data_IF_179817461784
#
_entry.id   IF_179817461784
#
_cell.length_a   1.000
_cell.length_b   1.000
_cell.length_c   1.000
_cell.angle_alpha   90.00
_cell.angle_beta   90.00
_cell.angle_gamma   90.00
#
_symmetry.space_group_name_H-M   'P 1'
#
loop_
_entity.id
_entity.type
_entity.pdbx_description
1 polymer ?
#
# COMPACT_ATOMS: atom_id res chain seq x y z
N UNK A 1 37.98 24.03 -9.13
CA UNK A 1 36.80 24.16 -10.12
C UNK A 1 36.23 22.84 -9.95
N UNK A 2 36.59 21.70 -9.86
CA UNK A 2 35.63 20.40 -9.67
C UNK A 2 34.89 19.83 -8.45
N UNK A 3 35.04 20.49 -7.20
CA UNK A 3 34.62 20.68 -6.45
C UNK A 3 33.20 21.20 -6.38
N UNK A 4 33.40 22.57 -7.15
CA UNK A 4 32.07 23.31 -7.23
C UNK A 4 30.65 22.93 -8.27
N UNK A 5 31.38 21.65 -9.16
CA UNK A 5 30.57 20.95 -10.40
C UNK A 5 29.61 19.86 -9.77
N UNK A 6 30.89 19.21 -8.50
CA UNK A 6 30.10 17.95 -7.46
C UNK A 6 29.14 18.84 -6.87
N UNK A 7 28.79 19.77 -6.60
CA UNK A 7 27.62 20.34 -5.76
C UNK A 7 26.71 20.54 -6.29
N UNK A 8 26.79 21.28 -7.73
CA UNK A 8 25.59 21.56 -8.55
C UNK A 8 25.32 20.57 -8.79
N UNK A 9 26.00 19.35 -9.40
CA UNK A 9 25.31 17.69 -9.51
C UNK A 9 24.46 17.58 -8.78
N UNK A 10 25.06 17.37 -7.44
CA UNK A 10 24.15 17.08 -6.67
C UNK A 10 22.92 17.54 -5.82
N UNK A 11 22.42 19.32 -5.84
CA UNK A 11 21.68 19.68 -5.70
C UNK A 11 20.58 19.60 -6.90
N UNK A 12 21.01 19.17 -8.05
CA UNK A 12 20.21 18.88 -9.13
C UNK A 12 19.26 17.65 -9.23
N UNK A 13 20.62 16.43 -8.39
CA UNK A 13 19.44 15.24 -8.18
C UNK A 13 18.61 14.92 -6.84
N UNK A 14 19.00 16.50 -5.99
CA UNK A 14 17.91 16.66 -4.73
C UNK A 14 16.43 17.14 -5.25
N UNK A 15 16.68 17.85 -6.58
CA UNK A 15 15.25 18.28 -6.93
C UNK A 15 14.46 17.36 -7.59
N UNK A 16 15.15 16.41 -8.56
CA UNK A 16 14.44 15.02 -8.90
C UNK A 16 13.74 14.29 -7.78
N UNK A 17 14.32 14.09 -6.85
CA UNK A 17 13.72 13.16 -5.93
C UNK A 17 12.70 14.09 -5.32
N UNK A 18 12.07 15.22 -4.95
CA UNK A 18 11.09 16.41 -4.47
C UNK A 18 10.06 16.15 -5.63
N UNK A 19 10.45 15.81 -6.95
CA UNK A 19 9.28 16.15 -7.66
C UNK A 19 8.63 14.69 -7.68
N UNK A 20 9.54 12.96 -7.70
CA UNK A 20 9.04 12.12 -7.79
C UNK A 20 7.96 12.01 -6.38
N UNK A 21 8.18 12.82 -4.90
CA UNK A 21 7.14 12.58 -4.09
C UNK A 21 6.10 13.42 -4.07
N UNK A 22 5.89 14.38 -4.93
CA UNK A 22 4.47 14.85 -4.92
C UNK A 22 3.45 14.26 -6.48
N UNK A 23 3.84 13.82 -7.27
CA UNK A 23 3.19 13.14 -8.04
C UNK A 23 2.68 11.33 -7.41
N UNK A 24 2.53 11.61 -6.00
CA UNK A 24 2.50 10.20 -5.38
C UNK A 24 1.47 10.48 -4.73
N UNK A 25 0.49 11.61 -4.21
CA UNK A 25 -0.31 11.97 -3.47
C UNK A 25 -1.17 12.75 -4.23
N UNK A 26 -2.34 12.38 -5.01
CA UNK A 26 -3.79 12.60 -4.78
C UNK A 26 -4.26 11.44 -5.02
N UNK A 27 -4.29 9.98 -4.92
CA UNK A 27 -5.31 9.16 -5.07
C UNK A 27 -5.72 8.39 -3.88
N UNK A 28 -5.07 8.61 -2.48
CA UNK A 28 -5.71 8.59 -1.55
C UNK A 28 -6.71 9.56 -0.87
N UNK A 29 -6.94 10.89 -1.43
CA UNK A 29 -8.31 11.67 -1.40
C UNK A 29 -9.57 11.31 -1.84
N UNK A 30 -9.65 10.18 -2.60
CA UNK A 30 -10.92 10.15 -3.49
C UNK A 30 -11.21 8.74 -3.26
N UNK A 31 -10.67 7.39 -1.93
CA UNK A 31 -11.15 6.72 -1.71
C UNK A 31 -12.04 6.77 -0.26
N UNK A 32 -11.77 8.49 0.48
CA UNK A 32 -12.95 8.55 1.34
C UNK A 32 -13.89 8.98 1.05
N UNK A 33 -14.01 9.67 -0.16
CA UNK A 33 -15.26 10.07 -0.52
C UNK A 33 -16.67 9.02 -0.68
N UNK A 34 -15.78 8.03 -1.31
CA UNK A 34 -17.18 6.90 -1.52
C UNK A 34 -17.34 6.14 -0.12
N UNK A 35 -17.05 6.08 1.02
CA UNK A 35 -17.37 5.83 1.95
C UNK A 35 -18.62 6.20 2.52
N UNK A 36 -19.18 7.58 1.94
CA UNK A 36 -20.10 8.49 2.68
C UNK A 36 -21.35 8.22 1.81
N UNK A 37 -21.05 7.72 0.58
CA UNK A 37 -22.26 7.38 -0.37
C UNK A 37 -23.24 6.34 -0.22
N UNK A 38 -22.64 5.15 0.32
CA UNK A 38 -23.13 4.28 0.60
C UNK A 38 -23.70 3.93 1.71
N UNK A 39 -24.22 4.54 2.46
CA UNK A 39 -24.66 5.03 4.33
C UNK A 39 -26.21 5.62 3.58
N UNK A 40 -25.96 6.31 2.75
CA UNK A 40 -27.23 6.97 2.29
C UNK A 40 -28.83 6.64 1.77
N UNK A 41 -28.75 5.74 1.68
CA UNK A 41 -29.82 4.56 0.60
C UNK A 41 -30.16 4.12 1.92
N UNK A 42 -30.14 3.40 2.84
CA UNK A 42 -30.66 3.21 3.70
C UNK A 42 -31.99 3.93 5.17
N UNK A 43 -32.56 5.14 4.77
CA UNK A 43 -33.40 6.12 5.34
C UNK A 43 -34.60 5.96 4.26
N UNK A 44 -34.53 6.21 3.43
CA UNK A 44 -35.85 6.64 2.37
C UNK A 44 -36.94 4.95 2.01
N UNK A 45 -37.23 3.93 2.94
CA UNK A 45 -37.92 2.77 1.93
C UNK A 45 -38.46 2.09 3.45
N UNK A 46 -39.63 2.76 4.27
CA UNK A 46 -40.03 1.90 5.09
C UNK A 46 -41.57 3.01 6.07
N UNK A 47 -42.55 3.66 5.04
CA UNK A 47 -43.24 3.98 5.71
C UNK A 47 -44.54 4.24 4.87
N UNK A 48 -45.23 3.38 5.18
CA UNK A 48 -46.63 2.41 4.75
C UNK A 48 -47.01 1.37 5.48
N UNK A 49 -48.29 1.95 6.09
CA UNK A 49 -49.33 1.29 7.02
C UNK A 49 -48.72 0.59 8.15
N UNK A 50 -49.53 1.15 9.05
CA UNK A 50 -50.37 0.34 10.80
C UNK A 50 -50.87 1.30 11.51
N UNK A 51 -52.34 1.57 10.89
CA UNK A 51 -53.18 2.09 11.44
C UNK A 51 -53.84 1.57 12.71
N UNK A 52 -54.23 2.12 14.00
CA UNK A 52 -55.32 1.53 14.80
C UNK A 52 -54.74 2.15 16.33
N UNK A 53 -55.36 2.86 16.87
CA UNK A 53 -55.95 2.66 18.21
C UNK A 53 -55.42 4.01 19.35
N UNK A 54 -56.09 4.38 19.64
CA UNK A 54 -56.59 5.03 20.85
C UNK A 54 -55.54 6.34 21.84
N UNK A 55 -56.50 7.81 22.40
CA UNK A 55 -57.19 7.80 23.01
C UNK A 55 -56.62 8.19 24.56
N UNK A 56 -56.77 9.88 24.63
CA UNK A 56 -57.26 10.57 25.71
C UNK A 56 -56.59 9.81 27.49
N UNK A 57 -56.32 11.44 27.78
CA UNK A 57 -55.94 11.15 29.21
C UNK A 57 -54.82 12.46 29.68
N UNK A 58 -56.33 13.39 30.33
CA UNK A 58 -56.75 14.53 31.13
C UNK A 58 -55.35 14.70 32.06
N UNK A 59 -54.72 15.94 32.37
CA UNK A 59 -55.19 17.12 33.86
C UNK A 59 -54.27 17.29 34.63
N UNK A 60 -53.56 18.17 34.58
CA UNK A 60 -53.60 18.85 36.08
C UNK A 60 -52.75 18.09 37.35
N UNK A 61 -52.24 18.93 38.21
CA UNK A 61 -51.95 18.87 39.72
C UNK A 61 -50.41 19.65 40.29
N UNK A 62 -51.11 20.81 40.37
CA UNK A 62 -50.54 21.85 41.05
C UNK A 62 -50.15 22.04 42.54
N UNK A 63 -49.06 21.62 43.38
CA UNK A 63 -48.98 22.15 44.61
C UNK A 63 -47.31 22.09 44.94
N UNK A 64 -46.77 23.25 45.53
CA UNK A 64 -46.42 23.47 46.61
C UNK A 64 -45.71 23.03 47.43
N UNK A 65 -44.47 23.24 48.04
CA UNK A 65 -43.96 24.45 49.00
C UNK A 65 -42.59 24.09 49.96
N UNK A 66 -41.47 24.70 49.78
CA UNK A 66 -41.07 24.78 51.10
C UNK A 66 -39.52 23.70 50.87
N UNK A 67 -38.72 23.84 50.81
CA UNK A 67 -37.06 23.21 51.05
C UNK A 67 -35.96 24.09 50.15
N UNK A 68 -36.04 25.01 51.07
CA UNK A 68 -34.69 25.92 51.02
C UNK A 68 -33.74 25.30 51.73
N UNK A 69 -32.69 24.31 51.04
CA UNK A 69 -31.93 23.52 51.42
C UNK A 69 -30.43 23.22 50.86
N UNK A 70 -29.27 24.50 51.06
CA UNK A 70 -27.99 24.42 50.10
C UNK A 70 -28.11 23.16 49.34
N UNK A 71 -28.47 23.49 47.88
CA UNK A 71 -27.91 22.76 46.94
C UNK A 71 -26.53 22.35 46.55
N UNK A 72 -25.36 23.07 47.26
CA UNK A 72 -24.37 23.43 46.76
C UNK A 72 -23.16 22.55 47.31
N UNK A 73 -23.50 22.10 48.38
CA UNK A 73 -22.68 20.67 49.34
C UNK A 73 -23.15 19.68 49.09
N UNK A 74 -24.43 19.23 48.93
CA UNK A 74 -24.14 17.68 48.23
C UNK A 74 -23.81 17.27 46.90
N UNK A 75 -23.66 18.75 45.78
CA UNK A 75 -22.97 18.30 44.93
C UNK A 75 -21.78 17.94 44.79
N UNK A 76 -20.82 18.88 45.90
CA UNK A 76 -19.25 19.10 45.73
C UNK A 76 -19.30 16.86 46.52
N UNK A 77 -19.83 16.78 47.61
CA UNK A 77 -19.83 15.62 48.54
C UNK A 77 -20.02 14.02 47.27
N UNK A 78 -20.62 14.52 46.35
CA UNK A 78 -21.03 13.39 45.17
C UNK A 78 -19.83 13.40 44.09
N UNK A 79 -19.04 14.14 44.32
CA UNK A 79 -18.26 14.55 43.24
C UNK A 79 -16.69 13.71 43.46
N UNK A 80 -16.47 14.02 44.85
CA UNK A 80 -15.32 13.03 45.25
C UNK A 80 -15.28 11.84 45.48
N UNK A 81 -16.36 10.94 45.54
CA UNK A 81 -16.33 9.32 45.70
C UNK A 81 -16.48 9.11 44.41
N UNK A 82 -16.72 9.71 43.33
CA UNK A 82 -16.57 8.85 41.73
C UNK A 82 -15.03 9.08 41.39
N UNK A 83 -14.01 9.84 42.19
CA UNK A 83 -12.70 10.13 41.69
C UNK A 83 -11.77 8.53 42.19
N UNK A 84 -12.51 7.62 43.08
CA UNK A 84 -11.12 6.77 43.92
C UNK A 84 -11.52 5.37 43.29
N UNK A 85 -12.46 4.72 42.59
CA UNK A 85 -12.61 3.58 42.15
C UNK A 85 -12.48 3.49 40.71
N UNK A 86 -11.54 3.68 39.53
CA UNK A 86 -11.36 3.63 38.08
C UNK A 86 -9.59 3.60 38.03
N UNK A 87 -8.98 2.48 38.38
CA UNK A 87 -8.10 2.02 37.82
C UNK A 87 -7.35 0.92 37.61
N UNK A 88 -8.73 -0.24 37.54
CA UNK A 88 -8.69 -2.05 37.52
C UNK A 88 -9.28 -2.09 36.37
N UNK A 89 -10.24 -1.61 35.76
CA UNK A 89 -11.00 -2.24 34.74
C UNK A 89 -10.75 -1.50 33.39
N UNK A 90 -9.38 -1.24 33.20
CA UNK A 90 -9.03 -0.75 31.57
C UNK A 90 -7.81 -1.70 30.73
N UNK A 91 -7.14 -3.19 31.62
CA UNK A 91 -6.29 -3.54 31.40
C UNK A 91 -7.26 -4.93 31.05
N UNK A 92 -8.07 -4.92 31.17
CA UNK A 92 -8.59 -6.56 30.00
C UNK A 92 -9.49 -6.36 29.04
N UNK A 93 -9.49 -4.67 28.52
CA UNK A 93 -10.01 -4.59 27.13
C UNK A 93 -9.09 -4.38 25.99
N UNK A 94 -7.56 -4.22 26.27
CA UNK A 94 -6.71 -3.53 26.29
C UNK A 94 -5.76 -5.31 25.11
N UNK A 95 -5.91 -6.21 26.03
CA UNK A 95 -5.90 -7.91 25.36
C UNK A 95 -6.66 -8.45 24.19
N UNK A 96 -8.05 -8.31 24.13
CA UNK A 96 -9.22 -8.77 23.43
C UNK A 96 -8.71 -7.47 22.03
N UNK A 97 -8.39 -6.39 21.71
CA UNK A 97 -7.54 -5.75 21.22
C UNK A 97 -6.74 -6.06 20.39
N UNK A 98 -5.57 -6.90 20.86
CA UNK A 98 -4.25 -6.95 20.12
C UNK A 98 -4.70 -8.20 19.43
N UNK A 99 -5.07 -9.16 20.07
CA UNK A 99 -5.50 -10.87 19.33
C UNK A 99 -6.52 -10.61 17.73
N UNK A 100 -7.33 -9.37 18.19
CA UNK A 100 -8.20 -9.46 17.06
C UNK A 100 -7.33 -8.46 16.16
N UNK A 101 -6.13 -7.58 16.14
CA UNK A 101 -5.81 -6.93 15.03
C UNK A 101 -4.42 -8.38 14.84
N UNK A 102 -3.59 -8.89 15.62
CA UNK A 102 -3.10 -10.13 15.16
C UNK A 102 -2.83 -10.89 13.85
N UNK A 103 -5.10 -11.44 13.70
CA UNK A 103 -5.43 -12.06 12.50
C UNK A 103 -5.50 -11.21 11.56
N UNK A 104 -5.50 -9.75 11.52
CA UNK A 104 -5.40 -8.21 10.49
C UNK A 104 -4.82 -8.29 9.96
N UNK A 105 -3.33 -9.02 9.66
CA UNK A 105 -1.93 -8.31 9.66
C UNK A 105 -1.71 -9.48 8.70
N UNK A 106 -1.55 -10.46 9.42
CA UNK A 106 -1.23 -12.14 8.39
C UNK A 106 -2.11 -12.19 7.23
N UNK A 107 -2.52 -12.00 6.53
CA UNK A 107 -3.30 -11.73 5.37
C UNK A 107 -2.97 -11.43 4.24
N UNK A 108 -2.69 -9.79 4.59
CA UNK A 108 -2.04 -8.98 3.93
C UNK A 108 -0.56 -9.18 3.00
N UNK A 109 0.32 -9.95 3.53
CA UNK A 109 1.85 -10.32 3.48
C UNK A 109 1.26 -11.55 2.61
N UNK A 110 1.08 -12.92 3.13
CA UNK A 110 0.34 -13.53 2.31
C UNK A 110 -0.61 -13.65 0.99
N UNK A 111 -1.36 -12.67 0.83
CA UNK A 111 -2.01 -12.29 0.10
C UNK A 111 -0.73 -11.66 -1.40
N UNK A 112 0.05 -10.93 -0.46
CA UNK A 112 0.87 -10.32 -1.41
C UNK A 112 2.25 -11.15 -1.85
N UNK A 113 2.36 -12.51 -1.15
CA UNK A 113 3.19 -14.00 -1.70
C UNK A 113 2.32 -14.41 -2.70
N UNK A 114 1.06 -14.47 -3.15
CA UNK A 114 0.15 -15.73 -4.13
C UNK A 114 0.67 -14.42 -4.95
N UNK A 115 0.66 -15.80 -6.42
CA UNK A 115 0.49 -15.41 -7.83
C UNK A 115 -0.55 -14.66 -8.36
N UNK A 116 -0.49 -14.06 -9.16
CA UNK A 116 -1.92 -13.31 -9.89
C UNK A 116 -3.00 -14.61 -10.30
N UNK A 117 -2.94 -15.76 -10.65
CA UNK A 117 -3.91 -16.49 -10.76
C UNK A 117 -3.94 -16.79 -9.57
N UNK A 118 -3.91 -17.41 -8.26
CA UNK A 118 -3.81 -17.79 -7.18
C UNK A 118 -5.02 -16.19 -6.66
N UNK A 119 -4.66 -14.99 -6.65
CA UNK A 119 -4.88 -14.19 -6.10
C UNK A 119 -6.77 -14.26 -6.70
N UNK A 120 -7.14 -14.08 -8.21
CA UNK A 120 -8.13 -14.33 -9.50
C UNK A 120 -9.04 -15.64 -8.60
N UNK A 121 -8.56 -17.10 -8.10
CA UNK A 121 -8.91 -17.88 -7.60
C UNK A 121 -9.74 -17.26 -6.38
N UNK A 122 -9.01 -16.80 -5.19
CA UNK A 122 -9.43 -16.28 -4.20
C UNK A 122 -10.52 -15.15 -4.20
N UNK A 123 -10.29 -14.38 -5.14
CA UNK A 123 -11.39 -13.17 -5.64
C UNK A 123 -12.81 -14.07 -5.77
N UNK A 124 -13.12 -15.41 -7.05
CA UNK A 124 -13.86 -15.24 -7.17
C UNK A 124 -14.53 -16.66 -5.84
N UNK A 125 -13.75 -16.89 -4.91
CA UNK A 125 -14.12 -17.76 -4.02
C UNK A 125 -14.60 -16.81 -2.71
N UNK A 126 -14.09 -15.75 -3.01
CA UNK A 126 -14.84 -14.54 -2.15
C UNK A 126 -15.77 -13.82 -2.36
N UNK A 127 -16.16 -13.69 -3.77
CA UNK A 127 -17.39 -13.39 -4.38
C UNK A 127 -18.72 -14.40 -4.00
N UNK A 128 -18.45 -15.36 -4.26
CA UNK A 128 -19.32 -16.77 -3.70
C UNK A 128 -19.64 -16.84 -2.36
N UNK A 129 -18.58 -16.58 -1.48
CA UNK A 129 -19.12 -16.54 0.07
C UNK A 129 -19.67 -15.11 0.39
N UNK A 130 -19.69 -14.11 -0.19
CA UNK A 130 -20.26 -13.35 -0.03
C UNK A 130 -21.68 -13.49 -0.46
N UNK A 131 -22.12 -13.71 -1.61
CA UNK A 131 -23.11 -14.08 -1.75
C UNK A 131 -24.22 -15.03 -0.72
N UNK A 132 -23.33 -16.38 -0.49
CA UNK A 132 -24.05 -17.29 0.20
C UNK A 132 -24.34 -16.35 1.93
N UNK A 133 -23.43 -15.75 2.10
CA UNK A 133 -23.90 -15.20 3.43
C UNK A 133 -24.71 -14.40 3.72
N UNK A 134 -24.96 -13.52 2.44
CA UNK A 134 -26.13 -12.87 2.02
C UNK A 134 -27.59 -13.57 1.68
N UNK A 135 -27.31 -14.69 1.29
CA UNK A 135 -28.77 -15.46 1.38
C UNK A 135 -28.67 -16.25 2.82
N UNK A 136 -27.73 -16.77 3.43
CA UNK A 136 -28.27 -17.50 4.89
C UNK A 136 -28.53 -16.31 6.10
N UNK A 137 -28.21 -15.36 5.57
CA UNK A 137 -28.36 -13.74 6.43
C UNK A 137 -29.83 -12.93 6.24
N UNK A 138 -30.70 -13.34 5.30
CA UNK A 138 -31.61 -13.19 5.39
C UNK A 138 -32.70 -13.96 5.60
N UNK A 139 -31.97 -15.62 5.63
CA UNK A 139 -32.83 -16.59 6.77
C UNK A 139 -32.09 -16.93 8.11
N UNK A 140 -31.46 -15.78 8.59
CA UNK A 140 -31.26 -15.01 10.62
C UNK A 140 -29.76 -16.74 10.51
N UNK A 141 -29.64 -17.56 9.65
CA UNK A 141 -28.36 -18.37 10.02
C UNK A 141 -26.71 -17.83 9.61
N UNK A 142 -26.96 -16.57 9.46
CA UNK A 142 -25.00 -15.78 9.31
C UNK A 142 -25.01 -14.63 10.18
N UNK A 143 -24.44 -14.80 10.80
CA UNK A 143 -24.00 -13.19 11.42
C UNK A 143 -23.74 -12.06 10.75
N UNK A 144 -23.61 -11.05 10.78
CA UNK A 144 -23.52 -9.67 10.25
C UNK A 144 -22.18 -9.31 10.00
N UNK A 145 -21.18 -10.20 11.02
CA UNK A 145 -19.85 -10.13 11.16
C UNK A 145 -19.39 -10.82 10.52
N UNK A 146 -19.30 -11.66 9.93
CA UNK A 146 -18.65 -12.74 9.42
C UNK A 146 -19.16 -11.95 7.24
N UNK A 147 -20.43 -11.53 7.13
CA UNK A 147 -20.63 -10.71 5.88
C UNK A 147 -19.55 -10.07 5.64
N UNK A 148 -19.22 -8.97 6.71
CA UNK A 148 -18.57 -7.96 7.14
C UNK A 148 -17.21 -8.53 6.79
N UNK A 149 -16.21 -9.21 7.00
CA UNK A 149 -14.93 -9.91 7.18
C UNK A 149 -14.92 -10.43 5.74
N UNK A 150 -15.89 -11.28 5.28
CA UNK A 150 -15.92 -11.70 3.67
C UNK A 150 -16.04 -10.47 3.14
N UNK A 151 -16.54 -9.67 3.03
CA UNK A 151 -16.52 -8.40 2.53
C UNK A 151 -14.84 -7.13 2.38
N UNK A 152 -14.34 -7.45 3.76
CA UNK A 152 -13.11 -6.55 3.96
C UNK A 152 -12.01 -7.65 2.83
N UNK A 153 -12.33 -9.19 2.97
CA UNK A 153 -10.96 -9.52 2.25
C UNK A 153 -11.15 -9.88 0.62
N UNK A 154 -12.87 -9.52 0.10
CA UNK A 154 -12.32 -9.00 -0.94
C UNK A 154 -12.01 -8.17 -1.97
N UNK A 155 -12.35 -7.11 -1.00
CA UNK A 155 -11.76 -5.54 -1.17
C UNK A 155 -10.51 -5.66 -1.59
N UNK A 156 -9.55 -5.93 0.22
CA UNK A 156 -8.64 -6.63 -0.03
C UNK A 156 -7.65 -7.14 -1.31
N UNK A 157 -8.17 -8.54 -1.55
CA UNK A 157 -7.64 -9.32 -3.04
C UNK A 157 -7.84 -8.04 -4.26
N UNK A 158 -8.97 -7.55 -4.32
CA UNK A 158 -8.79 -6.39 -5.67
C UNK A 158 -7.77 -5.34 -5.51
N UNK A 159 -7.75 -4.89 -4.26
CA UNK A 159 -6.76 -3.80 -4.44
C UNK A 159 -5.22 -4.04 -4.62
N UNK A 160 -4.91 -5.42 -3.87
CA UNK A 160 -3.71 -6.05 -4.50
C UNK A 160 -4.06 -6.35 -5.80
N UNK A 161 -4.68 -6.75 -6.21
CA UNK A 161 -5.01 -7.03 -7.78
C UNK A 161 -4.46 -5.77 -8.44
N UNK A 162 -5.39 -4.85 -8.26
CA UNK A 162 -5.00 -3.73 -9.16
C UNK A 162 -3.96 -3.08 -9.26
N UNK A 163 -2.87 -2.87 -7.99
CA UNK A 163 -1.59 -2.49 -7.26
C UNK A 163 -1.02 -3.60 -8.66
N UNK A 164 -0.60 -4.65 -8.31
CA UNK A 164 -0.07 -6.20 -9.38
C UNK A 164 -0.18 -5.18 -10.69
N UNK A 165 -1.55 -5.45 -11.08
CA UNK A 165 -1.67 -5.48 -12.66
C UNK A 165 -1.32 -4.07 -13.06
N UNK A 166 -1.31 -3.13 -12.47
CA UNK A 166 -0.45 -2.01 -12.61
C UNK A 166 1.20 -2.36 -12.47
N UNK A 167 1.94 -2.30 -11.31
CA UNK A 167 3.03 -2.78 -11.71
C UNK A 167 3.50 -3.45 -12.97
N UNK A 168 3.04 -5.14 -13.17
CA UNK A 168 3.26 -5.57 -14.67
C UNK A 168 3.18 -4.65 -15.23
N UNK A 169 1.91 -4.32 -16.12
CA UNK A 169 1.89 -3.24 -17.40
C UNK A 169 3.33 -2.28 -17.54
N UNK A 170 3.42 -1.84 -15.98
CA UNK A 170 4.55 -0.66 -16.30
C UNK A 170 5.95 -1.71 -16.42
N UNK A 171 6.27 -2.87 -15.78
CA UNK A 171 7.62 -2.76 -16.01
C UNK A 171 7.77 -3.77 -17.75
N UNK A 172 6.36 -3.74 -18.12
CA UNK A 172 6.54 -4.49 -19.61
C UNK A 172 6.94 -2.91 -20.33
N UNK A 173 6.12 -2.01 -19.99
CA UNK A 173 5.86 -0.94 -20.75
C UNK A 173 7.85 -0.28 -20.63
N UNK A 174 8.27 -0.54 -19.49
CA UNK A 174 9.85 -0.09 -19.18
C UNK A 174 10.51 -0.96 -19.77
N UNK A 175 10.36 -2.17 -20.16
CA UNK A 175 11.14 -3.29 -20.79
C UNK A 175 11.03 -2.92 -22.85
N UNK A 176 9.73 -2.67 -22.61
CA UNK A 176 9.46 -2.48 -24.48
C UNK A 176 10.15 -0.88 -25.25
N UNK A 177 9.54 -0.27 -23.89
CA UNK A 177 10.54 1.37 -24.37
C UNK A 177 12.26 1.42 -24.52
N UNK A 178 12.74 0.35 -23.72
CA UNK A 178 14.30 -0.03 -23.49
C UNK A 178 14.76 -0.51 -24.62
N UNK A 179 13.75 -1.39 -25.59
CA UNK A 179 14.05 -2.23 -26.59
C UNK A 179 13.76 -1.55 -27.70
N UNK A 180 12.81 -0.58 -27.92
CA UNK A 180 12.64 0.59 -28.90
C UNK A 180 13.78 1.59 -28.91
N UNK A 181 14.79 1.66 -27.78
CA UNK A 181 15.47 3.18 -27.83
C UNK A 181 16.63 2.02 -27.98
N UNK A 182 17.13 1.09 -28.04
CA UNK A 182 18.19 -0.14 -28.24
C UNK A 182 18.03 0.11 -30.03
N UNK A 183 16.37 -0.41 -30.53
CA UNK A 183 16.79 -0.73 -31.74
C UNK A 183 16.79 1.06 -32.92
N UNK A 184 16.35 2.14 -31.87
CA UNK A 184 16.59 3.60 -32.48
C UNK A 184 18.40 3.67 -32.93
N UNK A 185 18.87 3.26 -31.67
CA UNK A 185 20.28 3.19 -31.74
C UNK A 185 20.96 2.61 -32.54
N UNK A 186 20.77 1.19 -32.59
CA UNK A 186 21.21 0.35 -34.49
C UNK A 186 20.99 1.18 -35.27
N UNK A 187 19.85 1.62 -36.07
CA UNK A 187 19.30 2.53 -36.92
C UNK A 187 20.37 3.96 -37.11
N UNK A 188 20.71 4.04 -35.70
CA UNK A 188 21.59 5.59 -36.60
C UNK A 188 23.19 5.27 -36.31
N UNK A 189 23.66 3.99 -35.40
CA UNK A 189 24.86 3.50 -36.00
C UNK A 189 24.93 2.77 -37.19
N UNK A 190 23.79 2.08 -38.20
CA UNK A 190 23.61 1.71 -39.34
C UNK A 190 24.16 2.95 -40.42
N UNK A 191 23.02 3.88 -40.59
CA UNK A 191 22.73 4.98 -41.08
C UNK A 191 24.44 5.92 -41.06
N UNK A 192 25.15 5.54 -40.09
CA UNK A 192 25.92 6.59 -39.42
C UNK A 192 27.06 5.50 -40.19
N UNK A 193 27.28 4.19 -40.88
CA UNK A 193 28.32 3.23 -40.64
C UNK A 193 28.17 3.81 -42.69
N UNK A 194 27.11 3.36 -43.37
CA UNK A 194 26.62 3.67 -44.52
C UNK A 194 27.17 5.42 -45.22
N UNK A 195 27.13 6.48 -44.38
CA UNK A 195 27.83 7.71 -44.55
C UNK A 195 29.22 8.06 -44.27
N UNK A 196 29.57 6.78 -43.61
CA UNK A 196 30.96 6.37 -43.30
C UNK A 196 32.06 5.73 -44.87
N UNK A 197 31.30 4.82 -45.01
CA UNK A 197 31.34 4.21 -46.33
C UNK A 197 31.51 5.38 -47.57
N UNK A 198 29.86 6.04 -47.51
CA UNK A 198 30.03 6.85 -48.79
C UNK A 198 30.83 7.96 -48.78
N UNK A 199 31.62 8.35 -47.50
CA UNK A 199 32.77 9.30 -47.30
C UNK A 199 33.95 8.87 -47.94
N UNK A 200 34.33 7.74 -47.51
CA UNK A 200 35.53 7.00 -48.11
C UNK A 200 35.95 6.70 -49.25
N UNK A 201 34.76 6.77 -50.11
CA UNK A 201 34.80 6.57 -51.37
C UNK A 201 35.31 7.79 -52.10
N UNK A 202 35.04 8.97 -51.57
CA UNK A 202 34.75 10.33 -51.87
C UNK A 202 36.45 10.92 -51.55
N UNK A 203 36.97 10.63 -50.08
CA UNK A 203 38.30 11.16 -49.65
C UNK A 203 39.42 10.52 -49.94
N UNK A 204 40.74 11.70 -49.84
CA UNK A 204 42.02 11.85 -50.27
C UNK A 204 42.56 11.03 -49.08
N UNK A 205 43.81 9.93 -48.78
CA UNK A 205 44.18 9.80 -48.11
C UNK A 205 44.79 9.74 -46.54
N UNK A 206 44.95 10.95 -46.75
CA UNK A 206 45.32 11.49 -45.29
C UNK A 206 44.41 11.79 -44.78
N UNK A 207 42.50 12.45 -45.17
CA UNK A 207 41.59 12.21 -44.28
C UNK A 207 40.67 11.13 -43.86
N UNK A 208 41.17 9.96 -44.89
CA UNK A 208 40.69 8.16 -44.47
C UNK A 208 41.58 8.05 -43.37
N UNK A 209 43.23 8.34 -43.05
CA UNK A 209 43.62 8.31 -41.84
C UNK A 209 43.21 8.80 -40.49
N UNK A 210 42.35 10.23 -40.51
CA UNK A 210 41.69 10.80 -39.38
C UNK A 210 40.66 10.10 -39.26
N UNK A 211 39.83 9.59 -40.16
CA UNK A 211 38.47 9.26 -40.19
C UNK A 211 38.83 7.69 -39.51
N UNK A 212 39.75 7.06 -39.50
CA UNK A 212 39.62 5.88 -38.99
C UNK A 212 40.15 5.99 -37.24
N UNK A 213 41.04 7.28 -37.08
CA UNK A 213 41.40 7.48 -35.69
C UNK A 213 39.98 8.09 -34.87
N UNK A 214 39.21 8.60 -35.51
CA UNK A 214 37.59 9.22 -34.69
C UNK A 214 36.67 7.93 -35.02
N UNK A 215 36.91 7.03 -35.67
CA UNK A 215 36.22 5.52 -35.70
C UNK A 215 36.95 4.73 -34.37
N UNK A 216 38.27 4.78 -34.39
CA UNK A 216 38.36 3.66 -33.41
C UNK A 216 38.22 4.58 -31.83
N UNK A 217 38.50 6.05 -31.66
CA UNK A 217 37.92 6.76 -30.67
C UNK A 217 36.44 6.49 -29.95
N UNK A 218 35.38 6.74 -31.04
CA UNK A 218 34.19 5.68 -31.17
C UNK A 218 33.67 4.76 -30.74
N UNK A 219 34.39 3.70 -31.53
CA UNK A 219 34.51 2.60 -30.71
C UNK A 219 34.81 2.22 -29.32
N UNK A 220 35.77 3.14 -28.71
CA UNK A 220 36.22 3.11 -27.33
C UNK A 220 35.08 3.42 -26.95
N UNK A 221 34.47 4.75 -26.88
CA UNK A 221 33.39 5.21 -26.17
C UNK A 221 32.47 4.56 -26.47
N UNK A 222 32.16 3.87 -26.90
CA UNK A 222 30.68 2.38 -27.07
C UNK A 222 31.13 1.68 -26.14
N UNK A 223 32.10 0.81 -26.41
CA UNK A 223 33.05 -0.36 -25.32
C UNK A 223 32.72 0.25 -23.93
N UNK A 224 33.04 1.73 -23.69
CA UNK A 224 33.23 1.97 -22.24
C UNK A 224 31.32 2.71 -21.89
N UNK A 225 30.63 2.84 -22.74
CA UNK A 225 29.18 2.68 -22.35
C UNK A 225 28.82 1.62 -22.28
N UNK A 226 29.46 0.62 -22.64
CA UNK A 226 28.65 -1.12 -22.84
C UNK A 226 29.28 -1.37 -21.18
N UNK A 227 30.54 -1.35 -20.94
CA UNK A 227 31.20 -1.51 -19.68
C UNK A 227 30.17 -1.12 -18.73
N UNK A 228 30.20 0.23 -18.58
CA UNK A 228 29.15 0.84 -17.46
C UNK A 228 28.14 0.66 -17.37
N UNK A 229 27.37 0.27 -18.76
CA UNK A 229 25.65 -0.43 -18.77
C UNK A 229 26.25 -2.22 -17.87
N UNK A 230 26.94 -2.51 -18.63
CA UNK A 230 27.10 -3.77 -17.27
C UNK A 230 27.35 -3.75 -15.59
N UNK A 231 28.17 -3.17 -15.66
CA UNK A 231 28.82 -2.24 -14.07
C UNK A 231 27.40 -1.66 -13.29
N UNK A 232 26.49 -1.15 -13.79
CA UNK A 232 25.06 -1.02 -13.51
C UNK A 232 24.11 -2.13 -12.87
N UNK A 233 24.36 -3.41 -14.27
CA UNK A 233 23.26 -4.24 -13.70
C UNK A 233 23.69 -4.93 -12.56
N UNK A 234 25.49 -5.27 -12.52
CA UNK A 234 26.08 -5.47 -11.44
C UNK A 234 25.72 -4.94 -10.48
N UNK A 235 25.61 -3.98 -10.27
CA UNK A 235 25.21 -2.73 -8.79
C UNK A 235 23.86 -3.22 -8.41
N UNK A 236 23.11 -3.29 -9.28
CA UNK A 236 21.43 -3.51 -9.41
C UNK A 236 21.57 -4.80 -8.96
N UNK A 237 22.43 -6.11 -9.05
CA UNK A 237 22.16 -7.33 -8.28
C UNK A 237 22.85 -7.51 -7.30
N UNK A 238 23.95 -6.96 -7.33
CA UNK A 238 24.45 -6.61 -5.37
C UNK A 238 23.89 -6.04 -4.57
N UNK A 239 22.75 -4.74 -4.68
CA UNK A 239 22.09 -4.14 -4.11
C UNK A 239 20.53 -5.24 -3.87
N UNK A 240 20.03 -5.92 -4.80
CA UNK A 240 18.75 -6.90 -4.56
C UNK A 240 19.43 -8.11 -3.62
N UNK A 241 20.76 -8.41 -3.79
CA UNK A 241 21.10 -9.40 -3.10
C UNK A 241 20.97 -9.42 -1.53
N UNK A 242 21.96 -7.55 -1.26
CA UNK A 242 21.83 -6.93 -0.19
C UNK A 242 20.63 -7.47 0.71
N UNK A 243 19.56 -7.10 -0.26
CA UNK A 243 17.98 -6.33 0.06
C UNK A 243 17.38 -7.91 0.89
N UNK A 244 17.82 -8.82 -0.46
CA UNK A 244 17.57 -10.45 0.08
C UNK A 244 18.27 -10.72 1.95
N UNK A 245 19.70 -10.81 1.47
CA UNK A 245 20.24 -11.01 2.96
C UNK A 245 19.56 -10.41 3.98
N UNK A 246 19.26 -9.21 3.78
CA UNK A 246 18.81 -8.30 5.02
C UNK A 246 17.13 -9.00 5.56
N UNK A 247 16.41 -9.26 4.60
CA UNK A 247 15.31 -9.98 4.75
C UNK A 247 15.46 -11.38 5.41
N UNK A 248 16.60 -12.17 4.90
CA UNK A 248 17.10 -13.51 5.79
C UNK A 248 17.34 -13.52 7.11
N UNK A 249 18.20 -12.27 7.36
CA UNK A 249 18.79 -11.87 8.71
C UNK A 249 17.65 -11.43 9.49
N UNK A 250 16.06 -10.63 8.93
CA UNK A 250 15.21 -10.63 9.64
C UNK A 250 14.22 -11.60 10.19
N UNK A 251 14.26 -12.54 9.08
CA UNK A 251 13.62 -14.01 9.15
C UNK A 251 14.47 -15.21 10.15
N UNK A 252 15.68 -15.05 10.27
CA UNK A 252 16.25 -15.74 11.35
C UNK A 252 16.20 -15.35 12.48
N UNK A 253 16.37 -13.90 12.83
CA UNK A 253 16.08 -13.23 14.31
C UNK A 253 14.65 -13.41 14.92
N UNK A 254 13.45 -13.78 13.63
CA UNK A 254 12.04 -13.85 14.13
C UNK A 254 12.27 -15.28 14.29
N UNK A 255 12.78 -16.30 13.71
CA UNK A 255 12.69 -17.80 13.71
C UNK A 255 13.28 -17.71 15.41
N UNK A 256 14.44 -17.35 15.73
CA UNK A 256 15.03 -17.32 17.22
C UNK A 256 14.80 -16.68 18.44
N UNK A 257 13.84 -15.76 17.94
CA UNK A 257 12.71 -15.13 19.07
C UNK A 257 11.46 -15.98 19.52
N UNK A 258 11.14 -16.80 18.21
CA UNK A 258 10.05 -17.42 18.63
C UNK A 258 10.50 -18.53 19.48
N UNK A 259 11.43 -19.42 19.07
CA UNK A 259 12.33 -20.87 19.45
C UNK A 259 12.77 -20.30 21.01
N UNK A 260 12.95 -19.05 21.75
CA UNK A 260 13.27 -18.43 22.92
C UNK A 260 12.27 -18.70 23.72
N UNK A 261 10.95 -17.77 23.20
CA UNK A 261 9.65 -18.13 23.33
C UNK A 261 9.51 -19.41 24.05
N UNK A 262 9.06 -20.41 22.90
CA UNK A 262 8.50 -21.77 22.84
C UNK A 262 9.51 -22.22 24.43
N UNK A 263 10.65 -22.10 24.18
CA UNK A 263 11.33 -22.34 25.29
C UNK A 263 11.28 -21.91 26.98
N UNK A 264 11.32 -20.80 27.46
CA UNK A 264 10.75 -20.51 28.50
C UNK A 264 9.32 -20.72 28.65
N UNK A 265 8.36 -20.65 27.24
CA UNK A 265 6.84 -21.31 27.84
C UNK A 265 6.57 -22.79 28.11
N UNK A 266 8.21 -23.71 28.15
CA UNK A 266 8.03 -24.88 28.51
C UNK A 266 8.69 -25.27 29.72
N UNK A 267 9.06 -23.96 30.54
CA UNK A 267 9.86 -24.65 31.90
C UNK A 267 8.47 -24.66 32.60
N UNK A 268 8.34 -25.77 33.73
CA UNK A 268 7.47 -26.16 34.38
C UNK A 268 7.52 -24.90 35.92
N UNK A 269 6.61 -24.69 36.03
CA UNK A 269 6.06 -23.93 37.26
C UNK A 269 6.42 -24.85 38.70
#
# INVERSE_FOLDING_TARGET
MHACMEEQQQQQQQQQQQQQFFFITPLNSILLLLDAAATADFLCRGSFDAAAGSAAGSAAGSAAAAAAYNPYQRAIQQQLKQQQQQPQQQQQQQQIGVAALCMRFYKAAAIRALSIPEIEREVLSARQSVAQLRLLRRGGLASKQQLLHRRRLLRQLLTIRTEREGNSGRQELRQQQQLLQQQQQQQYLHQAIQLQQTLREKMTPDMQQQMEKLQQQLQQQHEDLLQWQQQQQQYREIAKGKQQQQQDKQQQSLQQSRQAIAANAAQPL
#
